data_IF_451629604368
#
_entry.id   IF_451629604368
#
_cell.length_a   1.000
_cell.length_b   1.000
_cell.length_c   1.000
_cell.angle_alpha   90.00
_cell.angle_beta   90.00
_cell.angle_gamma   90.00
#
_symmetry.space_group_name_H-M   'P 1'
#
loop_
_entity.id
_entity.type
_entity.pdbx_description
1 polymer ?
#
# COMPACT_ATOMS: atom_id res chain seq x y z
N UNK A 1 4.51 -14.55 50.69
CA UNK A 1 3.66 -14.18 49.84
C UNK A 1 2.70 -12.64 50.58
N UNK A 2 2.94 -11.50 50.08
CA UNK A 2 2.56 -11.87 48.26
C UNK A 2 3.64 -11.17 47.70
N UNK A 3 3.79 -11.75 46.24
CA UNK A 3 4.80 -10.83 45.30
C UNK A 3 3.64 -9.90 44.73
N UNK A 4 4.69 -8.52 44.36
CA UNK A 4 4.06 -7.98 43.80
C UNK A 4 4.34 -7.94 42.30
N UNK A 5 3.15 -8.51 41.72
CA UNK A 5 3.34 -8.25 40.18
C UNK A 5 3.15 -6.98 39.80
N UNK A 6 4.06 -6.47 39.52
CA UNK A 6 3.82 -5.31 38.48
C UNK A 6 2.98 -5.07 37.14
N UNK A 7 1.90 -4.92 37.39
CA UNK A 7 1.24 -4.45 36.41
C UNK A 7 1.65 -4.14 35.35
N UNK A 8 2.34 -4.25 33.93
CA UNK A 8 2.85 -3.40 33.08
C UNK A 8 1.93 -3.07 32.90
N UNK A 9 1.57 -1.35 32.37
CA UNK A 9 0.33 -0.74 31.97
C UNK A 9 0.20 -1.19 30.15
N UNK A 10 -0.60 -1.64 29.74
CA UNK A 10 -1.23 -1.94 28.66
C UNK A 10 -0.78 -0.89 27.46
N UNK A 11 -0.59 -1.06 26.34
CA UNK A 11 0.32 -0.33 25.54
C UNK A 11 -0.42 1.70 25.40
N UNK A 12 0.22 2.34 25.90
CA UNK A 12 -1.06 3.14 25.77
C UNK A 12 -1.18 3.75 24.41
N UNK A 13 -2.61 4.21 23.74
CA UNK A 13 -2.87 4.31 22.67
C UNK A 13 -2.34 5.98 22.05
N UNK A 14 -1.59 5.39 21.29
CA UNK A 14 -0.73 6.71 20.79
C UNK A 14 -1.74 7.25 19.68
N UNK A 15 -1.89 8.28 19.89
CA UNK A 15 -2.98 8.88 18.37
C UNK A 15 -1.88 7.63 16.83
N UNK A 16 -2.79 7.81 15.80
CA UNK A 16 -2.20 7.34 14.67
C UNK A 16 -1.66 8.56 14.30
N UNK A 17 -0.41 8.18 13.78
CA UNK A 17 0.74 8.97 13.66
C UNK A 17 0.24 9.70 11.90
N UNK A 18 -1.23 9.14 11.14
CA UNK A 18 -1.38 9.49 9.84
C UNK A 18 -3.17 9.38 9.67
N UNK A 19 -3.65 10.31 9.55
CA UNK A 19 -4.97 10.32 9.82
C UNK A 19 -5.76 9.64 8.70
N UNK A 20 -5.27 8.33 8.78
CA UNK A 20 -6.02 7.87 7.51
C UNK A 20 -7.53 7.80 7.20
N UNK A 21 -8.03 7.73 8.65
CA UNK A 21 -9.97 8.08 8.51
C UNK A 21 -10.22 9.06 7.61
N UNK A 22 -9.72 9.86 7.92
CA UNK A 22 -9.92 11.07 6.97
C UNK A 22 -9.41 11.55 5.78
N UNK A 23 -8.29 11.10 5.04
CA UNK A 23 -7.83 10.68 4.00
C UNK A 23 -8.96 9.50 2.97
N UNK A 24 -9.27 8.73 3.49
CA UNK A 24 -10.24 7.68 3.34
C UNK A 24 -11.34 7.77 3.19
N UNK A 25 -11.98 8.79 3.70
CA UNK A 25 -13.42 9.49 4.01
C UNK A 25 -14.05 10.50 3.09
N UNK A 26 -12.88 11.13 2.50
CA UNK A 26 -13.00 12.10 1.38
C UNK A 26 -12.65 11.51 0.13
N UNK A 27 -11.50 10.76 -0.35
CA UNK A 27 -11.95 10.16 -1.15
C UNK A 27 -12.71 8.87 -1.32
N UNK A 28 -13.77 8.13 -0.45
CA UNK A 28 -14.74 7.94 -0.53
C UNK A 28 -15.92 8.23 -0.91
N UNK A 29 -15.88 10.04 -0.12
CA UNK A 29 -16.84 10.85 -0.66
C UNK A 29 -17.25 11.17 -2.33
N UNK A 30 -16.13 11.64 -2.55
CA UNK A 30 -15.47 11.62 -3.83
C UNK A 30 -15.88 10.77 -4.96
N UNK A 31 -15.17 9.79 -4.79
CA UNK A 31 -16.01 8.39 -5.58
C UNK A 31 -17.68 8.41 -5.95
N UNK A 32 -18.06 8.25 -5.04
CA UNK A 32 -19.12 8.10 -4.46
C UNK A 32 -20.18 9.53 -5.23
N UNK A 33 -19.39 10.58 -5.23
CA UNK A 33 -20.42 11.44 -5.97
C UNK A 33 -20.76 11.52 -6.85
N UNK A 34 -22.19 11.42 -7.52
CA UNK A 34 -22.70 10.82 -8.65
C UNK A 34 -22.36 12.22 -10.04
N UNK A 35 -21.87 13.43 -9.61
CA UNK A 35 -21.85 14.58 -10.37
C UNK A 35 -20.08 14.51 -10.85
N UNK A 36 -19.11 14.22 -9.87
CA UNK A 36 -17.67 14.06 -9.61
C UNK A 36 -17.49 12.90 -10.63
N UNK A 37 -17.88 11.45 -10.23
CA UNK A 37 -17.07 10.26 -10.75
C UNK A 37 -17.76 8.94 -11.19
N UNK A 38 -19.02 9.24 -11.35
CA UNK A 38 -19.99 8.23 -11.63
C UNK A 38 -19.83 7.18 -12.75
N UNK A 39 -19.69 8.12 -13.47
CA UNK A 39 -19.63 8.20 -15.37
C UNK A 39 -18.02 7.39 -15.55
N UNK A 40 -17.22 7.36 -14.60
CA UNK A 40 -16.33 7.29 -14.91
C UNK A 40 -15.59 5.81 -14.90
N UNK A 41 -16.76 5.28 -13.99
CA UNK A 41 -16.83 3.73 -14.10
C UNK A 41 -17.67 3.33 -14.97
N UNK A 42 -16.94 1.94 -15.56
CA UNK A 42 -17.93 0.98 -16.07
C UNK A 42 -18.89 0.10 -15.56
N UNK A 43 -18.90 -0.06 -14.02
CA UNK A 43 -19.47 -0.49 -13.41
C UNK A 43 -20.10 0.32 -11.76
N UNK A 44 -21.27 0.33 -10.99
CA UNK A 44 -21.29 1.09 -10.06
C UNK A 44 -20.72 0.31 -9.26
N UNK A 45 -20.61 0.65 -7.75
CA UNK A 45 -20.21 0.34 -6.50
C UNK A 45 -21.36 -0.63 -5.91
N UNK A 46 -20.67 -1.50 -5.50
CA UNK A 46 -22.33 -2.23 -4.79
C UNK A 46 -23.12 -1.62 -3.80
N UNK A 47 -24.28 -1.55 -3.71
CA UNK A 47 -25.02 -0.77 -3.33
C UNK A 47 -25.14 -0.56 -1.51
N UNK A 48 -23.90 -1.99 -0.88
CA UNK A 48 -23.76 -1.68 0.52
C UNK A 48 -22.57 -0.77 0.35
N UNK A 49 -21.89 -0.41 -0.46
CA UNK A 49 -20.76 0.57 -0.58
C UNK A 49 -21.12 1.98 -0.71
N UNK A 50 -22.07 2.08 -1.42
CA UNK A 50 -22.82 3.26 -1.64
C UNK A 50 -23.80 4.00 -0.61
N UNK A 51 -24.35 3.39 0.24
CA UNK A 51 -25.07 2.73 1.28
C UNK A 51 -24.40 3.11 2.71
N UNK A 52 -22.90 2.65 2.84
CA UNK A 52 -21.87 2.95 3.83
C UNK A 52 -21.40 4.20 3.64
N UNK A 53 -21.35 4.63 2.51
CA UNK A 53 -20.74 5.91 2.30
C UNK A 53 -19.12 5.40 2.51
N UNK A 54 -18.62 4.64 2.35
CA UNK A 54 -17.50 3.78 2.42
C UNK A 54 -16.66 2.97 1.84
N UNK A 55 -15.43 3.60 1.07
CA UNK A 55 -15.21 2.29 0.11
C UNK A 55 -14.49 0.72 0.75
N UNK A 56 -13.56 1.31 1.80
CA UNK A 56 -12.85 0.25 2.56
C UNK A 56 -14.03 -0.99 2.91
N UNK A 57 -13.16 -1.45 3.74
CA UNK A 57 -14.26 -2.86 4.98
C UNK A 57 -13.92 -1.90 6.90
N UNK A 58 -14.29 -2.77 6.82
CA UNK A 58 -14.01 -2.54 8.67
C UNK A 58 -12.53 -2.82 8.75
N UNK A 59 -12.08 -2.34 9.81
CA UNK A 59 -10.81 -2.05 9.85
C UNK A 59 -10.27 -3.93 10.27
N UNK A 60 -9.12 -4.33 10.40
CA UNK A 60 -8.48 -5.23 10.97
C UNK A 60 -8.55 -5.19 12.22
N UNK A 61 -8.38 -6.64 13.19
CA UNK A 61 -8.12 -6.82 14.60
C UNK A 61 -6.82 -6.58 14.82
N UNK A 62 -6.59 -6.27 16.02
CA UNK A 62 -5.34 -6.29 16.46
C UNK A 62 -4.86 -7.41 16.50
N UNK A 63 -5.24 -8.82 16.13
CA UNK A 63 -5.19 -10.26 16.58
C UNK A 63 -4.93 -10.60 14.86
N UNK A 64 -5.45 -9.92 13.94
CA UNK A 64 -5.69 -10.68 12.56
C UNK A 64 -3.99 -9.95 12.44
N UNK A 65 -4.02 -8.43 12.73
CA UNK A 65 -2.82 -7.96 12.32
C UNK A 65 -1.43 -8.12 12.84
N UNK A 66 -1.61 -9.16 14.27
CA UNK A 66 -0.28 -9.90 14.88
C UNK A 66 -0.57 -11.15 13.91
N UNK A 67 -1.51 -11.79 13.69
CA UNK A 67 -1.56 -13.34 12.72
C UNK A 67 -1.29 -12.51 11.76
N UNK A 68 -1.19 -11.90 10.60
CA UNK A 68 -0.56 -11.63 9.51
C UNK A 68 0.96 -11.28 9.80
N UNK A 69 1.55 -10.08 10.85
CA UNK A 69 2.52 -10.23 11.05
C UNK A 69 3.37 -11.59 11.19
N UNK A 70 2.89 -12.45 12.43
CA UNK A 70 3.45 -13.79 12.31
C UNK A 70 3.78 -14.77 11.19
N UNK A 71 2.92 -14.40 10.37
CA UNK A 71 2.70 -15.31 8.96
C UNK A 71 3.86 -15.09 8.05
N UNK A 72 3.95 -13.60 8.12
CA UNK A 72 5.37 -13.07 7.17
C UNK A 72 6.00 -13.32 7.58
N UNK A 73 6.54 -13.18 8.83
CA UNK A 73 8.04 -13.20 9.94
C UNK A 73 8.27 -11.74 9.57
N UNK A 74 7.70 -10.58 9.75
CA UNK A 74 8.04 -9.41 10.20
C UNK A 74 7.15 -8.25 10.42
N UNK A 75 7.23 -7.22 11.28
CA UNK A 75 6.45 -6.12 11.43
C UNK A 75 5.94 -5.23 10.21
N UNK A 76 4.75 -5.05 9.96
CA UNK A 76 4.64 -3.64 9.20
C UNK A 76 4.83 -2.60 9.54
N UNK A 77 5.07 -1.81 8.39
CA UNK A 77 5.89 -0.07 8.53
C UNK A 77 4.61 0.60 8.62
N UNK A 78 4.40 1.32 9.93
CA UNK A 78 3.57 2.12 10.97
C UNK A 78 2.51 2.54 9.97
N UNK A 79 2.73 3.42 8.63
CA UNK A 79 1.42 3.67 8.32
C UNK A 79 0.89 2.63 7.46
N UNK A 80 1.37 1.50 6.74
CA UNK A 80 0.59 0.84 6.27
C UNK A 80 -0.08 -0.31 7.34
N UNK A 81 0.21 -0.15 9.07
CA UNK A 81 -0.54 -0.95 10.06
C UNK A 81 -1.56 -0.41 10.18
N UNK A 82 -1.60 1.25 10.34
CA UNK A 82 -2.44 2.16 10.76
C UNK A 82 -3.60 1.73 9.57
N UNK A 83 -2.91 1.82 8.57
CA UNK A 83 -4.28 1.67 7.22
C UNK A 83 -5.10 0.19 7.62
N UNK A 84 -4.41 -0.74 7.74
CA UNK A 84 -5.07 -1.97 8.16
C UNK A 84 -6.09 -2.19 9.29
N UNK A 85 -5.67 -0.80 10.34
CA UNK A 85 -6.65 -1.00 11.36
C UNK A 85 -7.94 0.02 11.41
N UNK A 86 -7.54 0.77 10.11
CA UNK A 86 -8.70 1.87 9.76
C UNK A 86 -9.41 0.80 8.92
N UNK A 87 -8.81 0.19 7.64
CA UNK A 87 -9.42 -0.56 6.60
C UNK A 87 -8.73 -2.38 6.37
N UNK A 88 -9.42 -3.03 6.17
CA UNK A 88 -8.86 -4.43 5.86
C UNK A 88 -9.24 -4.49 4.21
N UNK A 89 -8.78 -3.74 3.84
CA UNK A 89 -8.37 -3.82 2.23
C UNK A 89 -9.13 -2.58 1.85
N UNK A 90 -9.44 -2.01 0.12
CA UNK A 90 -10.07 -0.87 -0.05
C UNK A 90 -10.51 -1.13 -1.20
N UNK A 91 -11.40 0.00 -1.54
CA UNK A 91 -12.20 -0.27 -3.20
C UNK A 91 -11.78 0.75 -3.92
N UNK A 92 -10.67 0.28 -5.10
CA UNK A 92 -10.79 1.46 -6.32
C UNK A 92 -10.10 2.91 -5.65
N UNK A 93 -8.35 3.12 -6.29
CA UNK A 93 -7.32 4.15 -5.91
C UNK A 93 -7.30 4.70 -7.31
N UNK A 94 -6.29 5.26 -8.14
CA UNK A 94 -6.28 5.17 -9.28
C UNK A 94 -5.67 4.34 -10.17
N UNK A 95 -5.78 4.78 -11.45
CA UNK A 95 -5.39 3.52 -12.68
C UNK A 95 -6.38 2.38 -12.45
N UNK A 96 -5.45 1.12 -12.55
CA UNK A 96 -5.90 -0.18 -12.86
C UNK A 96 -6.71 -0.66 -11.44
N UNK A 97 -5.99 -0.24 -10.14
CA UNK A 97 -6.01 -0.44 -9.31
C UNK A 97 -7.41 -0.60 -8.35
N UNK A 98 -7.77 -1.53 -8.43
CA UNK A 98 -9.42 -1.70 -8.14
C UNK A 98 -9.62 -1.80 -7.05
N UNK A 99 -8.42 -2.67 -5.72
CA UNK A 99 -8.10 -3.33 -5.07
C UNK A 99 -7.27 -3.19 -4.11
N UNK A 100 -7.07 -2.73 -2.86
CA UNK A 100 -6.03 -2.93 -1.61
C UNK A 100 -6.79 -4.45 -0.98
N UNK A 101 -5.69 -5.33 -0.96
CA UNK A 101 -5.76 -6.96 -0.48
C UNK A 101 -6.24 -6.59 1.23
N UNK A 102 -6.94 -7.55 1.48
CA UNK A 102 -7.21 -7.46 3.04
C UNK A 102 -6.02 -8.08 3.56
N UNK A 103 -5.91 -8.39 4.64
CA UNK A 103 -4.99 -8.97 5.90
C UNK A 103 -4.69 -10.67 5.43
N UNK A 104 -5.79 -10.76 5.11
CA UNK A 104 -5.72 -12.54 4.65
C UNK A 104 -5.13 -13.08 3.20
N UNK A 105 -5.10 -11.57 2.72
CA UNK A 105 -4.93 -12.10 1.35
C UNK A 105 -3.56 -11.17 0.91
N UNK A 106 -2.74 -10.17 1.92
CA UNK A 106 -1.45 -9.99 2.19
C UNK A 106 -0.45 -11.04 1.70
N UNK A 107 0.44 -11.06 0.99
CA UNK A 107 1.82 -12.27 1.05
C UNK A 107 3.04 -11.57 0.05
N UNK A 108 4.16 -11.99 0.35
CA UNK A 108 5.54 -11.99 -0.56
C UNK A 108 4.76 -12.11 -2.14
N UNK A 109 5.56 -10.98 -2.87
CA UNK A 109 5.71 -11.44 -4.62
C UNK A 109 5.78 -12.35 -5.02
N UNK A 110 7.51 -12.69 -4.61
CA UNK A 110 7.64 -14.38 -4.75
C UNK A 110 6.69 -15.71 -4.62
N UNK A 111 5.92 -15.41 -3.54
CA UNK A 111 4.57 -16.45 -3.57
C UNK A 111 3.48 -16.30 -4.02
N UNK A 112 3.04 -14.99 -4.37
CA UNK A 112 1.28 -14.35 -5.22
C UNK A 112 1.62 -14.42 -6.29
N UNK A 113 2.60 -13.65 -6.83
CA UNK A 113 2.99 -13.19 -8.02
C UNK A 113 4.48 -13.68 -8.60
N UNK A 114 4.69 -14.98 -9.10
CA UNK A 114 6.24 -15.31 -9.44
C UNK A 114 6.62 -15.41 -10.92
N UNK A 115 5.41 -14.78 -11.76
CA UNK A 115 5.40 -14.68 -12.96
C UNK A 115 6.07 -13.41 -13.20
N UNK A 116 5.29 -11.92 -12.01
CA UNK A 116 6.55 -10.82 -12.19
C UNK A 116 7.42 -10.94 -12.32
N UNK A 117 7.90 -11.95 -11.49
CA UNK A 117 9.18 -11.50 -10.89
C UNK A 117 10.51 -12.17 -12.27
N UNK A 118 9.76 -12.95 -12.68
CA UNK A 118 10.52 -13.50 -13.52
C UNK A 118 10.45 -12.54 -15.20
N UNK A 119 9.44 -11.99 -15.28
CA UNK A 119 8.96 -11.26 -16.75
C UNK A 119 10.13 -9.73 -16.46
N UNK A 120 10.67 -9.60 -15.07
CA UNK A 120 12.05 -8.49 -14.43
C UNK A 120 12.79 -8.70 -14.57
N UNK A 121 13.34 -9.82 -13.89
CA UNK A 121 14.73 -10.14 -13.81
C UNK A 121 15.18 -11.31 -14.81
N UNK A 122 14.43 -11.77 -15.55
CA UNK A 122 14.65 -13.23 -16.54
C UNK A 122 15.38 -12.38 -17.82
N UNK A 123 15.99 -11.33 -17.77
CA UNK A 123 16.62 -11.09 -19.70
C UNK A 123 17.47 -10.02 -19.06
N UNK A 124 18.34 -10.38 -17.56
CA UNK A 124 19.51 -9.57 -17.60
C UNK A 124 20.40 -9.58 -16.14
N UNK A 125 21.31 -8.99 -16.08
CA UNK A 125 22.19 -8.95 -14.49
C UNK A 125 21.24 -7.84 -13.99
N UNK A 126 21.55 -7.66 -12.66
CA UNK A 126 20.96 -6.72 -11.74
C UNK A 126 20.77 -5.56 -12.06
N UNK A 127 19.97 -4.58 -11.84
CA UNK A 127 20.68 -3.11 -12.31
C UNK A 127 21.20 -2.66 -11.19
N UNK A 128 23.10 -2.39 -11.35
CA UNK A 128 23.69 -1.92 -10.31
C UNK A 128 23.20 -0.42 -10.35
N UNK A 129 22.20 0.14 -9.38
CA UNK A 129 21.66 1.95 -9.50
C UNK A 129 22.21 1.92 -8.12
N UNK A 130 23.47 3.29 -8.48
CA UNK A 130 24.21 3.53 -6.93
C UNK A 130 22.73 4.49 -6.08
N UNK A 131 23.17 4.62 -4.79
CA UNK A 131 22.48 5.23 -3.74
C UNK A 131 22.08 6.20 -4.15
N UNK A 132 23.09 7.44 -4.98
CA UNK A 132 22.78 8.39 -5.30
C UNK A 132 22.01 8.69 -6.16
N UNK A 133 21.48 7.91 -6.92
CA UNK A 133 20.22 7.47 -8.34
C UNK A 133 19.09 7.00 -7.35
N UNK A 134 19.20 6.01 -6.69
CA UNK A 134 17.98 5.05 -6.40
C UNK A 134 17.22 6.08 -5.16
N UNK A 135 17.91 7.16 -4.16
CA UNK A 135 17.59 7.74 -3.07
C UNK A 135 16.50 9.22 -3.92
N UNK A 136 16.36 9.19 -4.83
CA UNK A 136 15.75 10.04 -5.35
C UNK A 136 14.11 9.91 -5.31
N UNK A 137 13.24 10.96 -4.91
CA UNK A 137 12.51 10.68 -4.68
C UNK A 137 11.07 11.64 -5.29
N UNK A 138 10.20 11.48 -5.31
CA UNK A 138 9.03 12.82 -5.93
C UNK A 138 9.53 12.76 -7.17
N UNK A 139 8.85 14.59 -7.90
CA UNK A 139 9.08 14.79 -9.15
C UNK A 139 10.60 14.26 -9.86
N UNK A 140 11.67 14.46 -9.67
CA UNK A 140 13.03 14.30 -9.69
C UNK A 140 13.64 12.88 -9.93
N UNK A 141 13.03 11.67 -9.21
CA UNK A 141 13.08 10.39 -9.67
C UNK A 141 12.64 9.93 -10.99
N UNK A 142 13.92 9.18 -11.45
CA UNK A 142 13.47 8.07 -12.42
C UNK A 142 12.97 6.73 -12.41
N UNK A 143 11.67 6.82 -13.21
CA UNK A 143 11.30 4.90 -12.90
C UNK A 143 11.85 4.16 -13.03
N UNK A 144 12.87 4.52 -13.88
CA UNK A 144 13.94 3.27 -14.27
C UNK A 144 14.72 3.15 -13.23
N UNK A 145 15.24 4.13 -12.36
CA UNK A 145 16.33 3.97 -10.96
C UNK A 145 15.73 2.99 -10.17
N UNK A 146 15.21 1.65 -10.30
CA UNK A 146 14.88 0.82 -9.41
C UNK A 146 16.18 -0.48 -9.38
N UNK A 147 15.95 -0.95 -8.14
CA UNK A 147 16.58 -2.33 -8.14
C UNK A 147 15.43 -3.30 -8.05
N UNK A 148 16.26 -4.03 -9.49
CA UNK A 148 15.20 -5.35 -9.55
C UNK A 148 15.24 -6.36 -9.05
N UNK A 149 16.43 -6.46 -7.95
CA UNK A 149 16.57 -7.53 -6.69
C UNK A 149 15.74 -7.28 -5.98
N UNK A 150 14.94 -6.36 -6.03
CA UNK A 150 14.12 -6.09 -4.30
C UNK A 150 12.96 -6.80 -4.96
N UNK A 151 12.63 -7.10 -5.86
CA UNK A 151 11.04 -7.81 -6.34
C UNK A 151 11.02 -9.14 -6.11
N UNK A 152 11.98 -9.64 -5.41
CA UNK A 152 11.56 -10.97 -4.93
C UNK A 152 12.01 -10.90 -3.45
N UNK A 153 11.14 -9.77 -2.84
CA UNK A 153 11.08 -9.38 -1.07
C UNK A 153 10.31 -8.65 -1.19
N UNK A 154 9.55 -7.95 -1.62
CA UNK A 154 8.00 -7.26 -1.86
C UNK A 154 6.97 -7.94 -1.74
N UNK A 155 6.71 -6.87 -0.74
CA UNK A 155 4.95 -7.33 0.10
C UNK A 155 3.82 -7.03 -1.06
N UNK A 156 3.23 -7.83 -1.38
CA UNK A 156 2.63 -7.47 -2.70
C UNK A 156 0.78 -7.19 -1.87
N UNK A 157 0.55 -5.99 -1.46
CA UNK A 157 -0.61 -5.22 -0.98
C UNK A 157 -1.34 -4.77 -2.32
N UNK A 158 -1.88 -5.13 -3.53
CA UNK A 158 -3.03 -4.90 -4.22
C UNK A 158 -3.32 -5.48 -5.11
N UNK A 159 -4.56 -6.19 -5.79
CA UNK A 159 -4.44 -6.56 -6.66
C UNK A 159 -5.53 -6.90 -7.44
N UNK A 160 -5.81 -6.17 -8.95
CA UNK A 160 -6.77 -6.98 -9.60
C UNK A 160 -6.67 -7.84 -10.97
N UNK A 161 -7.68 -8.74 -11.02
CA UNK A 161 -7.59 -9.58 -12.54
C UNK A 161 -7.30 -8.91 -13.14
N UNK A 162 -6.18 -8.65 -14.20
CA UNK A 162 -6.03 -8.44 -15.51
C UNK A 162 -5.48 -6.73 -15.20
N UNK A 163 -5.58 -6.31 -13.90
CA UNK A 163 -4.48 -5.14 -13.42
C UNK A 163 -2.87 -5.27 -14.38
N UNK A 164 -2.30 -4.07 -14.71
CA UNK A 164 -1.31 -4.15 -15.36
C UNK A 164 -0.13 -3.05 -14.13
N UNK A 165 -0.83 -2.72 -13.50
CA UNK A 165 -0.21 -2.07 -12.01
C UNK A 165 -0.66 -3.01 -10.95
N UNK A 166 0.27 -2.18 -9.70
CA UNK A 166 0.58 -3.16 -8.62
C UNK A 166 1.17 -1.82 -7.61
N UNK A 167 0.74 -2.42 -6.07
CA UNK A 167 1.70 -1.44 -5.18
C UNK A 167 1.97 -2.53 -4.05
N UNK A 168 3.78 -2.39 -4.18
CA UNK A 168 4.52 -2.93 -3.75
C UNK A 168 4.87 -2.94 -2.42
N UNK A 169 5.44 -3.19 -1.02
CA UNK A 169 5.99 -2.24 -0.11
C UNK A 169 7.09 -3.05 0.33
N UNK A 170 8.39 -2.38 0.45
CA UNK A 170 9.97 -2.91 -0.11
C UNK A 170 10.67 -2.81 1.49
N UNK A 171 10.93 -4.16 2.45
CA UNK A 171 11.26 -4.56 3.69
C UNK A 171 12.63 -4.10 2.93
N UNK A 172 13.86 -3.80 2.27
CA UNK A 172 15.00 -3.55 2.13
C UNK A 172 15.24 -2.11 2.11
N UNK A 173 14.28 -1.18 2.08
CA UNK A 173 14.98 0.15 2.17
C UNK A 173 13.42 0.33 3.33
N UNK A 174 14.18 0.57 4.47
CA UNK A 174 13.66 1.13 5.81
C UNK A 174 13.85 2.29 6.43
N UNK A 175 13.07 3.12 6.08
CA UNK A 175 13.06 4.66 6.78
C UNK A 175 13.76 5.19 8.34
N UNK A 176 14.18 6.22 9.23
CA UNK A 176 14.53 5.99 10.22
C UNK A 176 13.33 6.09 11.45
N UNK A 177 12.11 6.10 10.72
CA UNK A 177 10.88 6.12 11.87
C UNK A 177 10.35 4.62 10.93
N UNK A 178 10.82 3.77 10.47
CA UNK A 178 10.51 2.56 10.10
C UNK A 178 9.03 2.47 9.46
N UNK A 179 9.30 3.01 8.05
CA UNK A 179 8.46 3.18 6.99
C UNK A 179 8.94 2.10 6.31
N UNK A 180 8.42 1.58 5.52
CA UNK A 180 9.05 0.72 4.27
C UNK A 180 8.88 1.67 2.70
N UNK A 181 9.62 1.87 2.03
CA UNK A 181 9.93 1.92 0.74
C UNK A 181 8.33 1.80 0.07
N UNK A 182 7.34 2.66 -0.27
CA UNK A 182 6.26 2.13 -1.52
C UNK A 182 6.51 1.96 -2.85
N UNK A 183 6.02 0.77 -4.03
CA UNK A 183 6.35 1.33 -5.17
C UNK A 183 4.93 0.99 -5.51
N UNK A 184 4.43 2.10 -6.79
CA UNK A 184 3.51 1.99 -7.89
C UNK A 184 4.33 1.83 -8.84
N UNK A 185 4.26 0.14 -9.67
CA UNK A 185 4.98 -0.27 -10.14
C UNK A 185 4.05 -0.83 -11.37
N UNK A 186 3.73 -0.91 -12.60
CA UNK A 186 3.39 -0.84 -13.96
C UNK A 186 4.14 -1.10 -15.29
N UNK A 187 3.40 -2.09 -16.23
CA UNK A 187 3.67 -2.12 -17.15
C UNK A 187 4.78 -1.35 -18.37
N UNK A 188 3.43 0.17 -18.18
CA UNK A 188 3.49 1.18 -19.01
C UNK A 188 4.97 1.73 -18.56
N UNK A 189 5.56 1.60 -16.84
CA UNK A 189 5.98 2.49 -16.84
C UNK A 189 8.04 1.69 -16.92
N UNK A 190 9.23 2.20 -17.22
CA UNK A 190 10.39 1.61 -17.28
C UNK A 190 10.39 0.82 -16.30
N UNK A 191 10.06 1.07 -14.56
CA UNK A 191 10.16 0.93 -13.68
C UNK A 191 9.18 0.67 -12.44
N UNK A 192 9.66 1.72 -11.06
CA UNK A 192 8.43 2.16 -9.98
C UNK A 192 8.66 3.42 -10.19
N UNK A 193 7.09 4.28 -10.04
CA UNK A 193 7.31 5.25 -9.31
C UNK A 193 7.55 4.31 -7.35
N UNK A 194 8.64 5.50 -7.15
CA UNK A 194 8.83 4.95 -5.52
C UNK A 194 8.23 6.59 -4.23
N UNK A 195 8.28 6.33 -3.53
CA UNK A 195 7.40 6.89 -2.48
C UNK A 195 8.09 6.21 -0.83
N UNK A 196 8.39 7.34 0.20
CA UNK A 196 8.96 6.64 1.09
C UNK A 196 8.29 6.12 2.17
N UNK A 197 7.20 5.83 2.10
CA UNK A 197 6.29 5.25 2.70
C UNK A 197 4.67 5.00 1.99
N UNK A 198 4.06 4.02 2.62
CA UNK A 198 2.96 3.67 2.03
C UNK A 198 1.79 5.21 2.18
N UNK A 199 1.86 5.77 3.67
CA UNK A 199 0.95 6.77 3.16
C UNK A 199 1.55 7.86 2.11
N UNK A 200 2.86 8.37 2.13
CA UNK A 200 3.16 9.50 0.80
C UNK A 200 2.55 8.50 -0.48
N UNK A 201 2.81 7.36 -0.48
CA UNK A 201 1.93 6.78 -1.85
C UNK A 201 0.30 7.18 -2.39
N UNK A 202 -0.44 6.60 -1.47
CA UNK A 202 -1.65 6.79 -0.75
C UNK A 202 -1.90 7.83 -1.21
N UNK A 203 -1.45 9.28 -0.74
CA UNK A 203 -1.59 10.54 -1.40
C UNK A 203 -1.09 11.21 -2.19
N UNK A 204 -0.05 10.54 -3.05
CA UNK A 204 0.46 11.03 -4.70
C UNK A 204 -0.91 10.35 -5.16
N UNK A 205 -1.14 9.01 -4.83
CA UNK A 205 -2.39 8.95 -5.53
C UNK A 205 -4.07 9.19 -5.82
N UNK A 206 -3.92 9.79 -4.42
CA UNK A 206 -5.87 10.42 -3.98
C UNK A 206 -5.29 11.90 -4.50
N UNK A 207 -4.08 12.48 -4.95
CA UNK A 207 -3.61 13.88 -5.70
C UNK A 207 -3.79 13.37 -7.01
N UNK A 208 -3.45 12.37 -7.81
CA UNK A 208 -3.56 12.05 -9.20
C UNK A 208 -4.80 12.20 -9.34
N UNK A 209 -5.58 11.20 -8.49
CA UNK A 209 -7.55 11.22 -8.22
C UNK A 209 -7.99 12.25 -8.83
N UNK A 210 -8.03 12.94 -8.30
CA UNK A 210 -8.19 14.93 -8.10
C UNK A 210 -7.76 15.45 -9.33
N UNK A 211 -6.74 15.04 -10.28
CA UNK A 211 -6.48 15.55 -11.47
C UNK A 211 -5.15 16.60 -10.77
N UNK A 212 -4.73 16.78 -10.09
CA UNK A 212 -3.79 17.88 -8.97
C UNK A 212 -2.29 17.60 -9.88
N UNK A 213 -1.81 16.77 -10.18
CA UNK A 213 -0.77 16.74 -11.15
C UNK A 213 -0.34 17.61 -11.72
N UNK A 214 0.38 19.13 -11.22
CA UNK A 214 0.56 19.84 -12.44
C UNK A 214 2.30 19.62 -12.58
#
# INVERSE_FOLDING_TARGET
MPDTEQDEPAPEFRPAVHPWRELLQRWSDEWLDPVLHEQERSEPFPDAVRAARWLGSAGATPQELAALEARLGTVLPPSYREFLLTSDGWLDTTGGIRRLLPVREIGWVRDLDPELIEGWTGGGEPDDVPDEQYFVYGDEQEPWTIRTEYLNHLLKISHTPGALDVYLLNPRVVTPDGEWEAWYFAHWLPGAVRHRSFWDLMHDEYRSFRGDRG
#
